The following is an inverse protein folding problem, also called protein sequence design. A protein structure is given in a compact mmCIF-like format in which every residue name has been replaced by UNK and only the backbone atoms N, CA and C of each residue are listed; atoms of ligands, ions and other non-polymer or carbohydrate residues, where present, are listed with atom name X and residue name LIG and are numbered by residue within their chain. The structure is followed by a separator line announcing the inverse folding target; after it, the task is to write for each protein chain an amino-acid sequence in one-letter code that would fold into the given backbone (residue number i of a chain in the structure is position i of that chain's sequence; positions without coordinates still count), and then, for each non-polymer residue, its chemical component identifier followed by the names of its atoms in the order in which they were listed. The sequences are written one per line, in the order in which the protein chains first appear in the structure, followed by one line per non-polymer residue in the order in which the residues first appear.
data_IF_580329735864
#
_entry.id   IF_580329735864
#
_cell.length_a   1.000
_cell.length_b   1.000
_cell.length_c   1.000
_cell.angle_alpha   90.00
_cell.angle_beta   90.00
_cell.angle_gamma   90.00
#
_symmetry.space_group_name_H-M   'P 1'
#
loop_
_entity.id
_entity.type
_entity.pdbx_description
1 polymer ?
#
# COMPACT_ATOMS: atom_id res chain seq x y z
N UNK A 1 6.87 -12.78 22.32
CA UNK A 1 7.53 -11.52 21.42
C UNK A 1 6.74 -11.47 20.44
N UNK A 2 5.94 -10.06 20.53
CA UNK A 2 4.67 -9.63 20.15
C UNK A 2 5.48 -9.44 18.74
N UNK A 3 4.77 -10.16 18.01
CA UNK A 3 4.61 -10.03 16.40
C UNK A 3 4.52 -8.57 16.03
N UNK A 4 5.06 -7.20 15.85
CA UNK A 4 4.81 -6.52 14.90
C UNK A 4 4.21 -6.88 14.00
N UNK A 5 2.51 -6.36 13.97
CA UNK A 5 2.09 -6.64 12.53
C UNK A 5 2.83 -5.24 11.90
N UNK A 6 3.70 -5.50 10.80
CA UNK A 6 4.83 -4.27 9.93
C UNK A 6 3.34 -3.69 9.41
N UNK A 7 2.44 -2.68 9.55
CA UNK A 7 1.38 -2.15 8.81
C UNK A 7 2.45 -1.42 7.39
N UNK A 8 2.43 -2.36 6.81
CA UNK A 8 3.06 -1.80 5.09
C UNK A 8 1.83 -0.78 5.16
N UNK A 9 2.06 0.60 5.32
CA UNK A 9 0.98 1.70 5.05
C UNK A 9 0.83 1.77 3.23
N UNK A 10 -0.13 1.30 3.04
CA UNK A 10 -0.85 1.10 1.88
C UNK A 10 -0.57 2.63 0.84
N UNK A 11 1.25 3.70 1.19
CA UNK A 11 1.32 4.86 0.22
C UNK A 11 2.47 4.28 -0.38
N UNK A 12 1.41 4.00 -1.91
CA UNK A 12 1.97 4.38 -2.83
C UNK A 12 2.74 5.89 -2.66
N UNK A 13 3.55 6.64 -2.11
CA UNK A 13 4.28 7.31 -1.86
C UNK A 13 5.90 7.07 -1.47
N UNK A 14 6.13 6.51 -2.49
CA UNK A 14 7.93 7.03 -2.35
C UNK A 14 8.02 8.80 -3.01
N UNK A 15 8.88 9.17 -2.06
CA UNK A 15 9.51 10.12 -2.23
C UNK A 15 8.69 11.77 -1.68
N UNK A 16 8.57 11.87 -0.50
CA UNK A 16 8.91 12.93 0.11
C UNK A 16 9.36 12.98 1.36
N UNK A 17 10.80 12.89 1.11
CA UNK A 17 11.74 12.65 2.56
C UNK A 17 11.95 14.43 3.11
N UNK A 18 10.70 14.03 4.29
CA UNK A 18 11.40 15.66 5.37
C UNK A 18 12.40 15.47 5.58
N UNK A 19 13.41 15.99 5.12
CA UNK A 19 15.13 16.02 5.85
C UNK A 19 15.16 17.64 5.64
N UNK A 20 14.71 18.45 6.68
CA UNK A 20 15.26 19.85 6.66
C UNK A 20 17.19 19.56 7.07
N UNK A 21 17.72 19.75 5.66
CA UNK A 21 18.98 20.29 5.52
C UNK A 21 19.03 20.97 4.22
N UNK A 22 19.51 22.14 4.54
CA UNK A 22 19.89 23.03 3.63
C UNK A 22 21.38 22.36 3.01
N UNK A 23 20.92 22.07 1.65
CA UNK A 23 22.26 22.77 0.35
C UNK A 23 21.81 22.67 -1.09
N UNK A 24 21.80 23.38 -1.57
CA UNK A 24 21.57 23.97 -3.14
C UNK A 24 22.57 22.73 -4.26
N UNK A 25 21.13 22.04 -4.87
CA UNK A 25 21.55 21.70 -6.21
C UNK A 25 20.33 21.70 -7.22
N UNK A 26 20.53 22.41 -8.02
CA UNK A 26 19.67 22.19 -9.24
C UNK A 26 19.03 21.11 -10.07
N UNK A 27 18.10 19.80 -9.70
CA UNK A 27 17.12 19.19 -10.74
C UNK A 27 16.59 19.82 -11.86
N UNK A 28 16.76 19.19 -13.23
CA UNK A 28 15.95 19.73 -14.19
C UNK A 28 14.55 18.84 -14.10
N UNK A 29 13.70 19.86 -13.78
CA UNK A 29 12.54 19.69 -13.95
C UNK A 29 11.78 18.78 -14.73
N UNK A 30 11.59 17.53 -15.11
CA UNK A 30 10.54 16.65 -16.17
C UNK A 30 9.25 17.49 -15.91
N UNK A 31 8.97 17.98 -16.13
CA UNK A 31 7.25 18.77 -16.33
C UNK A 31 6.41 17.58 -17.06
N UNK A 32 6.06 16.47 -15.17
CA UNK A 32 5.12 15.85 -15.46
C UNK A 32 3.95 17.16 -14.92
N UNK A 33 3.16 17.57 -15.91
CA UNK A 33 1.86 18.62 -15.47
C UNK A 33 1.12 17.46 -13.97
N UNK A 34 1.67 17.55 -12.96
CA UNK A 34 0.77 17.45 -11.53
C UNK A 34 -0.31 18.58 -11.80
N UNK A 35 -1.47 18.66 -12.02
CA UNK A 35 -2.81 19.39 -11.78
C UNK A 35 -2.59 19.86 -10.17
N UNK A 36 -2.49 21.34 -10.65
CA UNK A 36 -2.39 22.16 -9.16
C UNK A 36 -3.22 21.42 -8.01
N UNK A 37 -2.81 21.09 -6.74
CA UNK A 37 -3.06 20.79 -6.03
C UNK A 37 -4.46 21.10 -5.71
N UNK A 38 -6.08 20.59 -5.53
CA UNK A 38 -6.65 20.64 -4.82
C UNK A 38 -6.68 21.44 -3.52
N UNK A 39 -7.09 22.49 -3.40
CA UNK A 39 -7.32 23.21 -2.38
C UNK A 39 -8.71 22.61 -1.53
N UNK A 40 -8.31 21.91 -0.64
CA UNK A 40 -9.31 21.59 0.41
C UNK A 40 -9.85 22.44 0.98
N UNK A 41 -11.49 22.32 1.66
CA UNK A 41 -11.76 23.25 2.26
C UNK A 41 -11.41 23.06 3.67
N UNK A 42 -11.82 24.69 4.39
CA UNK A 42 -11.13 24.66 6.09
C UNK A 42 -11.77 23.38 6.87
N UNK A 43 -13.54 23.03 6.33
CA UNK A 43 -13.73 22.28 7.35
C UNK A 43 -13.35 20.68 6.83
N UNK A 44 -12.79 20.27 5.28
CA UNK A 44 -11.81 18.86 5.31
C UNK A 44 -10.86 19.23 6.02
N UNK A 45 -9.76 20.19 6.49
CA UNK A 45 -8.42 20.29 6.90
C UNK A 45 -8.62 20.14 8.34
N UNK A 46 -9.88 20.90 8.68
CA UNK A 46 -9.95 20.49 10.24
C UNK A 46 -9.85 19.18 10.71
N UNK A 47 -10.76 18.40 9.62
CA UNK A 47 -11.16 16.93 10.10
C UNK A 47 -9.78 16.15 9.79
N UNK A 48 -9.15 16.51 8.91
CA UNK A 48 -8.08 15.71 8.58
C UNK A 48 -6.90 15.75 9.53
N UNK A 49 -6.85 17.12 10.24
CA UNK A 49 -5.67 17.42 11.26
C UNK A 49 -6.07 17.10 12.58
N UNK A 50 -7.23 16.56 12.80
CA UNK A 50 -7.60 15.80 13.72
C UNK A 50 -7.60 14.74 13.97
N UNK A 51 -7.77 13.84 12.98
CA UNK A 51 -7.15 12.42 12.69
C UNK A 51 -5.96 12.75 12.92
N UNK A 52 -4.86 13.11 12.87
CA UNK A 52 -3.67 13.20 12.81
C UNK A 52 -3.37 13.14 13.99
N UNK A 53 -3.99 14.15 14.48
CA UNK A 53 -3.69 14.66 16.16
C UNK A 53 -4.02 13.06 17.05
N UNK A 54 -5.05 12.84 16.81
CA UNK A 54 -5.94 11.39 17.29
C UNK A 54 -4.70 10.19 16.95
N UNK A 55 -3.84 10.04 16.25
CA UNK A 55 -3.00 9.00 15.75
C UNK A 55 -1.53 9.17 16.17
N UNK A 56 -1.20 10.77 16.28
CA UNK A 56 -0.10 10.96 17.17
C UNK A 56 -0.57 10.65 18.83
N UNK A 57 -1.22 10.96 19.43
CA UNK A 57 -1.83 11.04 20.69
C UNK A 57 -1.85 9.63 21.53
N UNK A 58 -2.46 8.81 20.72
CA UNK A 58 -3.12 7.41 21.03
C UNK A 58 -2.29 6.32 20.50
N UNK A 59 -1.78 6.57 19.10
CA UNK A 59 -0.87 4.88 18.48
C UNK A 59 -0.27 4.60 19.42
N UNK A 60 0.21 4.94 20.24
CA UNK A 60 1.50 4.45 21.90
C UNK A 60 0.66 3.80 23.13
N UNK A 61 -1.01 4.03 23.05
CA UNK A 61 -1.38 3.55 24.10
C UNK A 61 -2.14 1.75 23.74
N UNK A 62 -3.08 1.54 24.72
CA UNK A 62 -3.35 -0.04 24.59
C UNK A 62 -3.85 -0.18 23.41
N UNK A 63 -4.37 -0.94 22.78
CA UNK A 63 -4.72 -1.32 21.41
C UNK A 63 -6.41 -1.39 21.61
N UNK A 64 -6.98 -1.33 22.52
CA UNK A 64 -8.35 -1.27 22.53
C UNK A 64 -8.77 0.29 22.64
N UNK A 65 -7.90 0.78 23.54
CA UNK A 65 -8.45 2.21 23.78
C UNK A 65 -7.89 2.99 22.41
N UNK A 66 -6.46 2.90 21.76
CA UNK A 66 -6.77 3.55 20.10
C UNK A 66 -7.33 3.17 19.55
N UNK A 67 -8.33 2.01 19.17
CA UNK A 67 -9.33 1.60 18.71
C UNK A 67 -10.53 1.96 19.12
N UNK A 68 -10.68 2.32 20.33
CA UNK A 68 -12.21 3.54 20.53
C UNK A 68 -11.83 4.85 20.26
N UNK A 69 -10.72 5.75 19.90
CA UNK A 69 -10.85 7.05 19.66
C UNK A 69 -10.78 6.94 17.93
N UNK A 70 -10.00 5.61 17.00
CA UNK A 70 -10.57 5.58 15.70
C UNK A 70 -12.25 5.66 15.53
N UNK A 71 -13.06 4.73 16.36
CA UNK A 71 -14.37 4.79 16.15
C UNK A 71 -14.70 6.19 16.17
N UNK A 72 -14.52 7.15 17.14
CA UNK A 72 -14.90 8.07 17.77
C UNK A 72 -14.91 9.44 16.40
N UNK A 73 -13.62 9.11 16.47
CA UNK A 73 -13.74 10.32 15.05
C UNK A 73 -13.97 9.75 13.50
N UNK A 74 -14.28 8.64 13.21
CA UNK A 74 -14.80 8.05 12.02
C UNK A 74 -15.79 8.41 12.11
N UNK A 75 -17.51 9.57 12.25
CA UNK A 75 -18.55 9.79 11.63
C UNK A 75 -18.27 11.30 10.92
N UNK A 76 -17.05 11.82 11.82
CA UNK A 76 -16.13 12.66 11.04
C UNK A 76 -15.56 12.80 9.87
N UNK A 77 -14.83 11.70 10.50
CA UNK A 77 -13.88 11.47 8.71
C UNK A 77 -15.14 11.54 7.27
N UNK A 78 -16.72 10.77 7.89
CA UNK A 78 -17.60 10.40 6.94
C UNK A 78 -17.79 11.60 6.29
N UNK A 79 -17.63 12.74 6.98
CA UNK A 79 -17.90 14.54 5.89
C UNK A 79 -17.10 15.04 4.76
N UNK A 80 -15.64 14.48 5.01
CA UNK A 80 -14.60 14.97 4.46
C UNK A 80 -15.23 14.99 2.80
N UNK A 81 -15.56 16.07 2.29
CA UNK A 81 -15.91 16.22 1.13
C UNK A 81 -15.48 15.47 0.09
N UNK A 82 -13.74 15.87 -0.35
CA UNK A 82 -13.20 15.07 -1.23
C UNK A 82 -12.81 14.21 -0.60
N UNK A 83 -13.64 13.12 -2.11
CA UNK A 83 -13.68 11.83 -1.93
C UNK A 83 -12.16 11.25 -1.45
N UNK A 84 -11.23 11.50 -1.67
CA UNK A 84 -10.01 10.65 -2.29
C UNK A 84 -9.39 11.04 -0.78
N UNK A 85 -9.12 11.99 0.15
CA UNK A 85 -9.01 12.25 1.42
C UNK A 85 -9.81 11.49 2.36
N UNK A 86 -11.16 11.82 2.06
CA UNK A 86 -12.07 10.65 2.85
C UNK A 86 -12.30 9.13 2.76
N UNK A 87 -11.70 8.86 1.50
CA UNK A 87 -11.59 7.13 1.45
C UNK A 87 -9.84 6.65 2.01
N UNK A 88 -9.31 7.50 1.79
CA UNK A 88 -7.75 6.87 2.53
C UNK A 88 -7.96 7.50 4.10
N UNK A 89 -8.52 8.14 4.67
CA UNK A 89 -8.53 8.12 5.93
C UNK A 89 -9.27 7.06 6.89
N UNK A 90 -10.51 6.84 5.91
CA UNK A 90 -11.37 5.52 6.03
C UNK A 90 -10.43 4.53 6.49
N UNK A 91 -10.23 4.46 5.13
CA UNK A 91 -9.48 3.11 5.11
C UNK A 91 -8.18 3.18 5.98
N UNK A 92 -7.89 3.92 6.54
CA UNK A 92 -6.61 4.12 7.57
C UNK A 92 -7.65 3.48 9.02
N UNK A 93 -8.81 4.05 9.54
CA UNK A 93 -9.36 3.78 10.44
C UNK A 93 -10.04 1.93 10.74
N UNK A 94 -10.57 1.80 9.22
CA UNK A 94 -10.50 0.44 9.13
C UNK A 94 -9.79 -0.80 9.08
N UNK A 95 -8.28 -0.11 9.16
CA UNK A 95 -7.55 -1.17 9.40
C UNK A 95 -7.19 -1.30 10.65
N UNK A 96 -6.86 0.01 11.25
CA UNK A 96 -6.91 0.23 12.94
C UNK A 96 -7.87 -0.87 13.64
N UNK A 97 -8.97 -0.29 13.13
CA UNK A 97 -9.81 -1.25 13.69
C UNK A 97 -10.18 -2.53 13.81
N UNK A 98 -9.48 -3.06 12.30
CA UNK A 98 -9.72 -4.62 12.00
C UNK A 98 -11.00 -4.91 11.53
N UNK A 99 -11.43 -3.82 10.88
CA UNK A 99 -12.82 -4.22 10.05
C UNK A 99 -12.18 -4.44 8.77
N UNK A 100 -11.45 -5.43 8.78
CA UNK A 100 -11.22 -6.16 7.20
C UNK A 100 -12.46 -6.18 6.10
N UNK A 101 -13.65 -6.06 6.79
CA UNK A 101 -14.90 -6.21 5.74
C UNK A 101 -15.44 -4.93 5.40
N UNK A 102 -15.44 -3.87 6.22
CA UNK A 102 -15.58 -2.51 5.55
C UNK A 102 -14.06 -1.96 4.79
N UNK A 103 -12.87 -2.28 5.03
CA UNK A 103 -11.46 -2.15 4.37
C UNK A 103 -11.97 -2.94 2.75
N UNK A 104 -12.83 -4.25 2.72
CA UNK A 104 -12.39 -4.78 1.89
C UNK A 104 -13.95 -3.96 1.14
N UNK A 105 -14.89 -3.55 0.96
CA UNK A 105 -15.50 -2.88 0.61
C UNK A 105 -15.67 -1.81 0.30
N UNK A 106 -14.53 -0.85 0.45
CA UNK A 106 -13.98 0.57 0.37
C UNK A 106 -12.73 0.29 -1.11
N UNK A 107 -12.75 -0.80 -0.95
CA UNK A 107 -11.29 -1.37 -1.57
C UNK A 107 -11.94 -2.06 -2.66
N UNK A 108 -13.13 -2.84 -3.26
CA UNK A 108 -13.27 -3.18 -4.31
C UNK A 108 -14.31 -2.21 -4.77
N UNK A 109 -15.17 -0.74 -3.76
CA UNK A 109 -15.59 0.69 -4.99
C UNK A 109 -14.19 1.37 -5.46
N UNK A 110 -13.17 1.61 -5.02
CA UNK A 110 -12.29 1.98 -5.47
C UNK A 110 -11.70 0.83 -6.81
N UNK A 111 -11.88 -0.23 -6.86
CA UNK A 111 -11.55 -0.89 -7.92
C UNK A 111 -12.41 -0.72 -9.14
N UNK A 112 -13.58 -0.86 -8.50
CA UNK A 112 -14.55 -0.23 -9.55
C UNK A 112 -14.42 0.65 -10.66
N UNK A 113 -14.00 1.77 -10.12
CA UNK A 113 -13.39 2.95 -10.70
C UNK A 113 -12.27 2.86 -11.55
N UNK A 114 -11.00 1.64 -10.97
CA UNK A 114 -9.78 1.86 -12.18
C UNK A 114 -9.60 0.23 -11.66
N UNK A 115 -10.01 -0.63 -12.21
CA UNK A 115 -10.30 -2.56 -12.19
C UNK A 115 -8.53 -3.04 -12.07
N UNK A 116 -8.11 -2.12 -12.61
CA UNK A 116 -6.24 -3.41 -13.34
C UNK A 116 -5.60 -2.36 -12.45
N UNK A 117 -5.96 -1.84 -11.24
CA UNK A 117 -5.04 -0.93 -9.85
C UNK A 117 -4.55 -2.18 -9.19
N UNK A 118 -3.05 -2.42 -9.99
CA UNK A 118 -2.30 -3.51 -9.11
C UNK A 118 -2.11 -3.26 -7.54
N UNK A 119 -1.77 -2.15 -7.16
CA UNK A 119 -2.04 -1.87 -5.88
C UNK A 119 -2.93 -2.85 -4.70
N UNK A 120 -3.84 -1.85 -5.56
CA UNK A 120 -5.55 -2.17 -4.86
C UNK A 120 -5.95 -3.94 -5.30
N UNK A 121 -5.55 -4.49 -6.23
CA UNK A 121 -5.72 -5.72 -6.21
C UNK A 121 -5.23 -6.57 -5.22
N UNK A 122 -3.72 -6.73 -5.10
CA UNK A 122 -2.90 -7.02 -4.02
C UNK A 122 -3.22 -6.33 -2.55
N UNK A 123 -3.82 -5.65 -1.99
CA UNK A 123 -4.44 -5.41 -1.01
C UNK A 123 -5.95 -5.90 -0.75
N UNK A 124 -6.38 -6.14 -2.04
CA UNK A 124 -7.58 -7.23 -1.59
C UNK A 124 -7.03 -8.53 -1.50
N UNK A 125 -6.42 -8.88 -1.78
CA UNK A 125 -5.67 -10.35 -1.47
C UNK A 125 -5.22 -10.34 0.11
N UNK A 126 -4.26 -9.74 0.37
CA UNK A 126 -3.77 -9.43 2.00
C UNK A 126 -5.57 -9.37 2.36
N UNK A 127 -6.15 -8.33 2.16
CA UNK A 127 -7.85 -8.20 2.81
C UNK A 127 -8.01 -9.49 3.27
N UNK A 128 -7.89 -10.50 1.93
CA UNK A 128 -8.99 -12.49 2.33
C UNK A 128 -7.74 -13.45 2.89
N UNK A 129 -6.66 -12.78 3.55
CA UNK A 129 -5.51 -13.18 4.62
C UNK A 129 -6.20 -12.74 5.70
N UNK A 130 -6.27 -11.71 5.76
CA UNK A 130 -6.18 -11.04 6.79
C UNK A 130 -7.99 -11.15 7.80
N UNK A 131 -9.12 -11.46 6.63
CA UNK A 131 -10.16 -12.32 7.11
C UNK A 131 -10.44 -13.66 7.19
N UNK A 132 -9.22 -14.57 7.04
CA UNK A 132 -8.74 -15.41 7.00
C UNK A 132 -10.11 -16.33 6.22
N UNK A 133 -9.77 -15.81 4.52
CA UNK A 133 -10.15 -16.89 3.99
C UNK A 133 -9.65 -17.53 3.69
N UNK A 134 -10.20 -19.10 2.85
CA UNK A 134 -9.52 -20.17 2.52
C UNK A 134 -8.32 -19.97 1.31
N UNK A 135 -7.51 -20.95 1.53
CA UNK A 135 -6.27 -20.75 0.62
C UNK A 135 -6.67 -20.60 -0.51
N UNK A 136 -7.63 -21.67 -1.27
CA UNK A 136 -7.81 -21.37 -2.61
C UNK A 136 -8.44 -20.24 -2.76
N UNK A 137 -9.32 -19.12 -1.90
CA UNK A 137 -9.53 -18.05 -2.50
C UNK A 137 -8.65 -16.87 -2.38
N UNK A 138 -7.63 -16.88 -1.60
CA UNK A 138 -6.32 -16.23 -1.16
C UNK A 138 -5.33 -16.60 -2.92
N UNK A 139 -5.05 -18.10 -3.25
CA UNK A 139 -4.54 -18.17 -4.18
C UNK A 139 -5.14 -17.47 -5.58
N UNK A 140 -6.11 -17.70 -5.91
CA UNK A 140 -6.67 -17.22 -6.90
C UNK A 140 -6.68 -16.00 -6.69
N UNK A 141 -6.89 -15.56 -6.17
CA UNK A 141 -6.74 -13.96 -5.94
C UNK A 141 -5.27 -13.18 -6.44
N UNK A 142 -4.55 -13.75 -5.62
CA UNK A 142 -3.04 -13.36 -6.26
C UNK A 142 -2.75 -14.13 -7.30
N UNK A 143 -3.74 -14.97 -8.18
CA UNK A 143 -3.02 -15.48 -9.27
C UNK A 143 -3.50 -14.74 -10.29
N UNK A 144 -4.71 -13.79 -10.10
CA UNK A 144 -5.49 -12.49 -10.99
C UNK A 144 -4.31 -11.43 -11.01
N UNK A 145 -3.88 -11.35 -9.78
CA UNK A 145 -3.01 -9.99 -9.37
C UNK A 145 -1.74 -10.16 -10.52
N UNK A 146 -1.06 -11.45 -10.01
CA UNK A 146 0.02 -11.75 -11.03
C UNK A 146 -0.46 -11.70 -12.29
N UNK A 147 -1.62 -12.12 -13.08
CA UNK A 147 -2.12 -12.14 -14.61
C UNK A 147 -2.25 -10.60 -15.03
N UNK A 148 -2.72 -9.43 -13.96
CA UNK A 148 -2.77 -8.19 -14.27
C UNK A 148 -0.99 -7.29 -14.62
N UNK A 149 -0.25 -7.66 -13.55
CA UNK A 149 1.01 -7.32 -12.85
C UNK A 149 1.74 -7.69 -14.82
N UNK A 150 1.67 -8.83 -14.92
CA UNK A 150 2.21 -9.94 -16.37
C UNK A 150 1.50 -8.64 -17.45
N UNK A 151 0.50 -8.61 -17.18
CA UNK A 151 0.10 -7.69 -18.99
C UNK A 151 0.57 -6.28 -18.50
N UNK A 152 0.90 -5.69 -17.46
CA UNK A 152 1.84 -4.32 -17.70
C UNK A 152 2.88 -4.29 -17.51
N UNK A 153 3.40 -5.25 -17.09
CA UNK A 153 5.14 -5.46 -17.20
C UNK A 153 5.32 -5.77 -18.78
N UNK A 154 4.57 -6.15 -19.41
CA UNK A 154 4.76 -6.71 -20.77
C UNK A 154 4.34 -5.48 -21.90
N UNK A 155 4.03 -4.23 -21.59
CA UNK A 155 3.74 -3.28 -22.44
C UNK A 155 5.08 -2.38 -21.96
N UNK A 156 5.50 -2.07 -23.45
CA UNK A 156 6.72 -1.60 -23.45
C UNK A 156 6.86 -0.60 -23.36
N UNK A 157 6.25 0.67 -23.07
CA UNK A 157 6.29 1.78 -21.79
C UNK A 157 6.60 1.76 -20.53
N UNK A 158 6.00 0.88 -19.72
CA UNK A 158 6.73 0.02 -18.91
C UNK A 158 7.80 -0.30 -18.41
N UNK A 159 8.57 -0.63 -19.51
CA UNK A 159 10.23 -0.96 -19.32
C UNK A 159 10.93 0.54 -18.61
N UNK A 160 10.52 1.64 -18.99
CA UNK A 160 11.13 2.72 -18.81
C UNK A 160 11.09 2.93 -17.35
N UNK A 161 9.98 2.60 -16.73
CA UNK A 161 9.36 3.35 -15.53
C UNK A 161 10.82 2.82 -14.40
N UNK A 162 11.39 3.70 -13.57
CA UNK A 162 12.50 3.55 -12.36
C UNK A 162 12.12 1.84 -11.42
N UNK A 163 10.59 2.07 -11.24
CA UNK A 163 10.10 0.74 -10.79
C UNK A 163 9.98 -0.56 -11.39
N UNK A 164 10.27 -0.70 -12.48
CA UNK A 164 9.52 -1.73 -13.51
C UNK A 164 10.23 -3.21 -12.73
N UNK A 165 11.82 -2.54 -12.19
CA UNK A 165 12.27 -4.18 -11.41
C UNK A 165 11.46 -4.11 -9.95
N UNK A 166 10.70 -3.24 -9.22
CA UNK A 166 10.02 -3.34 -8.13
C UNK A 166 9.11 -4.17 -8.71
N UNK A 167 8.14 -3.95 -10.27
CA UNK A 167 7.20 -4.77 -10.81
C UNK A 167 7.77 -6.11 -11.10
N UNK A 168 8.45 -6.25 -11.54
CA UNK A 168 9.01 -7.82 -11.96
C UNK A 168 8.61 -8.62 -10.82
N UNK A 169 9.17 -7.85 -9.74
CA UNK A 169 9.86 -8.78 -8.15
C UNK A 169 8.51 -8.64 -8.02
N UNK A 170 7.44 -7.83 -7.71
CA UNK A 170 5.83 -7.64 -7.22
C UNK A 170 5.11 -8.92 -7.93
N UNK A 171 5.52 -9.00 -9.33
CA UNK A 171 4.72 -10.37 -10.28
C UNK A 171 5.58 -12.08 -9.47
N UNK A 172 6.99 -11.99 -9.42
CA UNK A 172 6.86 -13.22 -8.73
C UNK A 172 6.81 -13.68 -7.53
N UNK A 173 6.46 -12.25 -6.28
CA UNK A 173 5.68 -12.28 -5.06
C UNK A 173 4.54 -12.84 -5.25
N UNK A 174 3.67 -12.30 -6.29
CA UNK A 174 2.38 -12.15 -6.22
C UNK A 174 1.94 -14.12 -7.16
N UNK A 175 3.17 -14.44 -7.88
CA UNK A 175 2.59 -16.33 -8.21
C UNK A 175 3.22 -17.24 -6.52
N UNK A 176 4.15 -16.51 -6.10
CA UNK A 176 4.50 -17.19 -4.93
C UNK A 176 3.32 -16.72 -3.42
N UNK A 177 2.67 -16.38 -3.76
CA UNK A 177 1.51 -16.10 -2.67
C UNK A 177 0.24 -16.87 -3.24
N UNK A 178 0.13 -16.82 -4.69
CA UNK A 178 -0.88 -17.54 -5.26
C UNK A 178 -0.63 -19.18 -5.20
N UNK A 179 0.31 -19.56 -4.30
CA UNK A 179 0.61 -21.26 -3.67
C UNK A 179 1.72 -21.92 -5.30
N UNK A 180 2.54 -21.11 -5.93
CA UNK A 180 3.76 -21.66 -6.75
C UNK A 180 4.87 -21.51 -6.08
N UNK A 181 4.78 -22.52 -4.95
CA UNK A 181 6.19 -22.45 -4.23
C UNK A 181 7.67 -22.16 -4.90
N UNK A 182 7.71 -22.62 -6.52
CA UNK A 182 9.25 -22.43 -7.14
C UNK A 182 9.61 -20.88 -7.46
N UNK A 183 8.23 -20.11 -7.03
CA UNK A 183 8.76 -18.64 -7.13
C UNK A 183 9.58 -18.06 -6.19
N UNK A 184 9.47 -19.03 -4.86
CA UNK A 184 10.48 -18.42 -3.93
C UNK A 184 12.21 -18.65 -4.12
N UNK A 185 12.08 -19.53 -4.87
CA UNK A 185 13.75 -19.79 -5.80
C UNK A 185 14.22 -18.82 -6.84
N UNK A 186 12.86 -18.43 -7.62
CA UNK A 186 13.07 -17.49 -8.42
C UNK A 186 13.40 -15.80 -7.93
N UNK A 187 12.47 -15.23 -7.35
CA UNK A 187 12.43 -14.27 -6.23
C UNK A 187 14.05 -14.06 -5.76
N UNK A 188 14.86 -15.16 -5.02
CA UNK A 188 16.12 -15.22 -4.78
C UNK A 188 17.20 -15.01 -5.39
N UNK A 189 16.72 -15.83 -6.67
CA UNK A 189 17.72 -15.35 -7.61
C UNK A 189 17.63 -13.83 -8.44
N UNK A 190 15.96 -13.63 -8.21
CA UNK A 190 16.22 -11.78 -9.00
C UNK A 190 16.90 -11.06 -7.84
N UNK A 191 16.73 -11.09 -6.58
CA UNK A 191 17.21 -10.12 -5.26
C UNK A 191 19.19 -10.83 -5.92
N UNK A 192 19.56 -11.66 -5.77
CA UNK A 192 21.17 -11.97 -6.56
C UNK A 192 21.57 -11.48 -7.60
N UNK A 193 20.82 -11.40 -8.35
CA UNK A 193 21.12 -11.08 -9.91
C UNK A 193 20.95 -8.86 -9.61
N UNK A 194 20.21 -8.62 -8.49
CA UNK A 194 19.86 -6.87 -8.70
C UNK A 194 21.92 -6.41 -8.03
N UNK A 195 22.17 -5.43 -9.17
CA UNK A 195 23.17 -4.79 -8.91
C UNK A 195 22.72 -3.33 -8.43
N UNK A 196 21.92 -2.86 -8.16
CA UNK A 196 21.78 -2.04 -7.36
C UNK A 196 21.43 -2.27 -5.91
N UNK A 197 22.39 -2.08 -5.50
CA UNK A 197 22.30 -2.21 -3.69
C UNK A 197 21.34 -1.64 -2.82
N UNK A 198 21.21 -0.73 -3.23
CA UNK A 198 19.26 0.26 -2.48
C UNK A 198 18.19 -0.99 -2.87
N UNK A 199 17.89 -1.05 -4.36
CA UNK A 199 16.91 -1.82 -4.48
C UNK A 199 17.21 -3.43 -4.26
N UNK A 200 18.22 -3.87 -4.07
CA UNK A 200 18.78 -5.62 -3.91
C UNK A 200 17.91 -5.26 -1.97
N UNK A 201 18.29 -3.98 -0.89
CA UNK A 201 18.52 -4.19 0.15
C UNK A 201 16.84 -4.57 0.23
N UNK A 202 16.36 -3.84 -0.45
CA UNK A 202 14.32 -3.44 -0.42
C UNK A 202 14.13 -4.56 -0.72
N UNK A 203 14.32 -5.02 -1.65
CA UNK A 203 14.08 -6.67 -2.12
C UNK A 203 14.02 -7.56 -1.69
N UNK A 204 15.23 -7.79 -0.84
CA UNK A 204 15.74 -8.40 0.26
C UNK A 204 14.64 -9.00 1.90
N UNK A 205 14.55 -7.34 2.10
CA UNK A 205 13.38 -6.80 3.03
C UNK A 205 12.04 -7.71 3.00
N UNK A 206 11.70 -7.37 1.17
CA UNK A 206 10.09 -7.47 1.65
C UNK A 206 10.16 -9.86 1.48
N UNK A 207 11.39 -9.92 0.55
CA UNK A 207 11.29 -11.58 1.02
C UNK A 207 11.80 -12.01 2.10
N UNK A 208 12.15 -11.63 3.17
CA UNK A 208 12.15 -11.94 4.26
C UNK A 208 11.11 -12.15 4.91
N UNK A 209 10.05 -10.89 5.02
CA UNK A 209 8.98 -10.60 5.17
C UNK A 209 7.84 -11.34 4.96
N UNK A 210 8.06 -11.58 3.89
CA UNK A 210 7.29 -12.53 3.09
C UNK A 210 6.93 -13.87 2.77
N UNK A 211 8.00 -14.60 2.73
CA UNK A 211 8.62 -15.88 2.18
C UNK A 211 9.03 -16.96 3.07
N UNK A 212 10.46 -15.62 4.61
CA UNK A 212 11.07 -16.76 5.16
C UNK A 212 10.54 -17.05 6.66
N UNK A 213 9.08 -16.33 6.62
CA UNK A 213 8.73 -16.15 7.54
C UNK A 213 8.41 -17.71 8.34
#
# INVERSE_FOLDING_TARGET
MKKYLTLIIIGSALLSGCSNASDSTKQTEAKTETPAPKVLSAEDQKIIEKHNEYIQKYSMEDKEVFQKHMREILPEVDKITDRHKRELLQMNIYMILNDYDKAHALNDKQLAVKPNDTARLTFRCQLFTMQGKEATSINKCYDYVAEVLKVELNKPENKKDPNYKLGEFSYLLAKYKAGHPEYKEKMKRFIDSTNDETLKASLKTVYDAEVVN
#
